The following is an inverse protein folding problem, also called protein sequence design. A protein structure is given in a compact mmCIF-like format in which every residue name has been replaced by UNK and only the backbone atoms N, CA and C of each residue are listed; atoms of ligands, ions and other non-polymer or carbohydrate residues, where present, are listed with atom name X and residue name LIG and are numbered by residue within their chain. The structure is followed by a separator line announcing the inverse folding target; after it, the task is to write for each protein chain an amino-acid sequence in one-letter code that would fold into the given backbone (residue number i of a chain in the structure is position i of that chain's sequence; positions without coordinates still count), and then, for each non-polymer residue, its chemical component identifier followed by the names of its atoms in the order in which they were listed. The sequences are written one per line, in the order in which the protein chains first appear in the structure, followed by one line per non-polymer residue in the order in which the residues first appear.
data_IF_847405080282
#
_entry.id   IF_847405080282
#
_cell.length_a   1.000
_cell.length_b   1.000
_cell.length_c   1.000
_cell.angle_alpha   90.00
_cell.angle_beta   90.00
_cell.angle_gamma   90.00
#
_symmetry.space_group_name_H-M   'P 1'
#
loop_
_entity.id
_entity.type
_entity.pdbx_description
1 polymer ?
#
# COMPACT_ATOMS: atom_id res chain seq x y z
N UNK A 1 -12.79 60.01 29.28
CA UNK A 1 -13.58 58.56 28.42
C UNK A 1 -12.74 58.47 27.33
N UNK A 2 -12.38 57.23 28.00
CA UNK A 2 -12.12 55.92 26.22
C UNK A 2 -11.92 54.93 27.26
N UNK A 3 -12.72 53.81 27.57
CA UNK A 3 -12.44 52.44 28.46
C UNK A 3 -13.63 52.13 28.29
N UNK A 4 -13.98 51.20 27.05
CA UNK A 4 -15.56 50.14 27.30
C UNK A 4 -15.78 49.44 25.95
N UNK A 5 -14.94 48.60 25.53
CA UNK A 5 -14.44 48.22 23.83
C UNK A 5 -13.80 46.70 23.83
N UNK A 6 -13.35 46.40 25.45
CA UNK A 6 -12.47 44.92 25.15
C UNK A 6 -13.01 43.47 26.17
N UNK A 7 -14.32 43.44 25.99
CA UNK A 7 -14.74 42.38 27.16
C UNK A 7 -15.87 41.45 26.30
N UNK A 8 -16.16 41.42 25.31
CA UNK A 8 -16.73 40.44 24.25
C UNK A 8 -16.49 39.21 23.70
N UNK A 9 -15.11 38.83 24.02
CA UNK A 9 -14.26 37.48 23.09
C UNK A 9 -14.53 36.49 24.28
N UNK A 10 -15.07 36.44 24.80
CA UNK A 10 -14.87 35.08 25.94
C UNK A 10 -15.85 34.10 26.04
N UNK A 11 -16.79 33.85 25.35
CA UNK A 11 -17.82 32.78 25.33
C UNK A 11 -18.19 32.26 23.76
N UNK A 12 -16.68 31.59 23.25
CA UNK A 12 -16.70 30.67 21.86
C UNK A 12 -16.59 29.16 22.94
N UNK A 13 -17.79 28.71 23.26
CA UNK A 13 -17.68 27.46 24.03
C UNK A 13 -17.39 26.58 23.07
N UNK A 14 -15.85 26.08 22.71
CA UNK A 14 -15.68 24.93 22.12
C UNK A 14 -16.55 23.79 21.90
N UNK A 15 -17.97 23.76 21.45
CA UNK A 15 -18.82 22.90 21.27
C UNK A 15 -18.72 21.82 20.22
N UNK A 16 -17.63 22.23 19.50
CA UNK A 16 -17.24 21.00 18.19
C UNK A 16 -16.39 19.75 19.16
N UNK A 17 -15.90 18.45 18.03
CA UNK A 17 -15.25 17.76 18.54
C UNK A 17 -13.63 18.29 18.62
N UNK A 18 -13.29 19.46 17.93
CA UNK A 18 -12.11 19.94 18.29
C UNK A 18 -12.04 20.28 19.90
N UNK A 19 -12.69 21.05 20.38
CA UNK A 19 -12.78 21.64 21.42
C UNK A 19 -12.65 20.31 22.79
N UNK A 20 -13.42 19.20 22.63
CA UNK A 20 -12.82 18.14 23.04
C UNK A 20 -11.52 17.55 23.59
N UNK A 21 -11.20 17.40 21.74
CA UNK A 21 -9.71 16.65 21.94
C UNK A 21 -8.97 17.74 22.30
N UNK A 22 -8.88 19.32 22.67
CA UNK A 22 -8.16 19.84 23.13
C UNK A 22 -8.15 19.63 24.50
N UNK A 23 -9.46 19.43 25.13
CA UNK A 23 -9.15 19.50 26.88
C UNK A 23 -8.72 18.01 27.22
N UNK A 24 -9.05 16.90 26.41
CA UNK A 24 -8.30 15.52 26.36
C UNK A 24 -6.53 15.64 26.05
N UNK A 25 -6.14 16.63 25.47
CA UNK A 25 -4.81 16.34 25.29
C UNK A 25 -4.12 17.40 26.20
N UNK A 26 -5.16 18.30 27.25
CA UNK A 26 -4.92 19.11 28.13
C UNK A 26 -4.11 17.91 29.81
N UNK A 27 -4.76 16.54 29.45
CA UNK A 27 -4.79 15.78 30.78
C UNK A 27 -3.92 14.69 30.59
N UNK A 28 -3.37 14.39 31.29
CA UNK A 28 -2.31 13.09 31.54
C UNK A 28 -3.32 11.91 30.79
N UNK A 29 -1.96 11.36 29.74
CA UNK A 29 -2.89 10.16 29.17
C UNK A 29 -3.29 9.07 30.01
N UNK A 30 -2.88 8.73 30.84
CA UNK A 30 -3.49 8.01 31.69
C UNK A 30 -4.89 7.91 32.35
N UNK A 31 -5.36 9.93 32.38
CA UNK A 31 -6.41 10.28 32.57
C UNK A 31 -7.28 10.48 31.42
N UNK A 32 -6.75 10.95 30.66
CA UNK A 32 -7.72 11.05 29.37
C UNK A 32 -8.11 9.28 28.68
N UNK A 33 -7.64 8.32 29.12
CA UNK A 33 -8.10 7.16 28.64
C UNK A 33 -9.78 7.01 29.97
N UNK A 34 -9.39 6.91 31.00
CA UNK A 34 -10.64 7.11 31.97
C UNK A 34 -12.06 8.29 31.34
N UNK A 35 -11.41 9.37 31.21
CA UNK A 35 -12.82 10.15 30.28
C UNK A 35 -12.85 9.72 29.30
N UNK A 36 -12.24 9.44 28.10
CA UNK A 36 -12.77 8.57 27.00
C UNK A 36 -12.29 7.33 26.42
N UNK A 37 -13.33 6.01 27.18
CA UNK A 37 -13.44 4.88 26.68
C UNK A 37 -13.66 4.23 25.15
N UNK A 38 -13.86 5.13 24.29
CA UNK A 38 -13.60 5.09 22.83
C UNK A 38 -12.14 5.02 22.56
N UNK A 39 -11.27 5.50 23.28
CA UNK A 39 -9.83 5.74 23.24
C UNK A 39 -9.46 4.24 23.52
N UNK A 40 -9.88 4.21 25.03
CA UNK A 40 -9.16 2.49 24.99
C UNK A 40 -9.61 1.78 24.24
N UNK A 41 -10.40 1.70 23.71
CA UNK A 41 -11.35 0.58 22.68
C UNK A 41 -10.00 0.90 21.24
N UNK A 42 -10.16 1.84 20.86
CA UNK A 42 -9.42 1.99 19.74
C UNK A 42 -7.90 1.73 20.02
N UNK A 43 -7.13 1.92 20.99
CA UNK A 43 -5.80 1.57 21.16
C UNK A 43 -5.85 -0.32 21.13
N UNK A 44 -6.67 -0.90 21.86
CA UNK A 44 -7.23 -1.77 22.62
C UNK A 44 -6.95 -2.95 21.01
N UNK A 45 -8.00 -2.42 20.00
CA UNK A 45 -8.67 -3.04 18.80
C UNK A 45 -6.97 -2.98 17.91
N UNK A 46 -6.47 -2.02 18.16
CA UNK A 46 -5.60 -1.90 16.89
C UNK A 46 -4.27 -2.47 17.31
N UNK A 47 -4.30 -2.62 18.90
CA UNK A 47 -3.00 -3.21 19.10
C UNK A 47 -2.93 -5.12 19.23
N UNK A 48 -2.98 -5.41 17.85
CA UNK A 48 -3.15 -6.92 17.43
C UNK A 48 -1.94 -7.68 17.23
N UNK A 49 -0.37 -6.87 16.79
CA UNK A 49 0.54 -7.40 16.44
C UNK A 49 1.81 -6.80 16.80
N UNK A 50 1.37 -5.71 18.11
CA UNK A 50 2.32 -5.16 18.80
C UNK A 50 1.79 -4.11 19.83
N UNK A 51 1.35 -4.78 20.81
CA UNK A 51 0.46 -4.42 22.24
C UNK A 51 0.65 -3.30 22.71
N UNK A 52 2.35 -3.25 22.78
CA UNK A 52 2.53 -1.87 23.27
C UNK A 52 2.79 -0.66 22.54
N UNK A 53 3.07 -1.34 21.60
CA UNK A 53 4.16 -0.16 19.96
C UNK A 53 2.79 1.28 20.36
N UNK A 54 1.59 1.03 20.21
CA UNK A 54 0.76 1.94 19.32
C UNK A 54 0.55 2.92 20.71
N UNK A 55 0.47 2.07 22.29
CA UNK A 55 0.12 2.82 23.10
C UNK A 55 1.71 3.30 23.53
N UNK A 56 2.45 3.39 23.62
CA UNK A 56 3.75 4.44 23.04
C UNK A 56 4.15 5.26 22.37
N UNK A 57 3.52 5.27 21.13
CA UNK A 57 3.57 6.27 20.15
C UNK A 57 2.51 7.39 20.96
N UNK A 58 1.17 6.95 21.34
CA UNK A 58 0.08 7.79 21.54
C UNK A 58 0.83 8.52 23.12
N UNK A 59 1.60 7.97 23.80
CA UNK A 59 1.98 8.86 25.75
C UNK A 59 3.50 9.49 24.76
N UNK A 60 4.02 9.26 23.58
CA UNK A 60 5.32 9.72 23.31
C UNK A 60 5.28 11.00 22.23
N UNK A 61 3.59 11.06 21.63
CA UNK A 61 3.04 12.61 21.30
C UNK A 61 1.86 12.86 22.25
N UNK A 62 1.80 12.50 23.43
CA UNK A 62 0.17 13.08 24.17
C UNK A 62 1.01 14.19 25.29
N UNK A 63 0.91 15.44 24.29
CA UNK A 63 0.91 16.86 24.86
C UNK A 63 -0.37 17.95 23.99
N UNK A 64 -0.74 18.82 24.11
CA UNK A 64 -1.47 20.28 23.48
C UNK A 64 -1.12 20.26 22.58
N UNK A 65 0.27 20.37 22.06
CA UNK A 65 0.91 20.53 20.78
C UNK A 65 0.93 19.34 19.72
N UNK A 66 0.09 18.37 19.98
CA UNK A 66 0.08 17.04 19.47
C UNK A 66 0.14 17.53 18.06
N UNK A 67 1.04 16.17 17.52
CA UNK A 67 0.52 15.92 15.87
C UNK A 67 -0.90 16.52 15.32
N UNK A 68 -1.03 17.10 14.18
CA UNK A 68 -1.93 17.22 13.27
C UNK A 68 -3.14 15.76 13.18
N UNK A 69 -2.09 14.90 12.92
CA UNK A 69 -2.28 13.44 12.22
C UNK A 69 -2.95 12.72 14.14
N UNK A 70 -2.71 13.11 15.44
CA UNK A 70 -3.06 12.32 16.62
C UNK A 70 -4.38 13.27 16.69
N UNK A 71 -4.10 14.27 16.29
CA UNK A 71 -5.36 15.37 16.55
C UNK A 71 -6.44 14.89 16.04
N UNK A 72 -6.82 14.56 14.94
CA UNK A 72 -7.39 13.94 13.75
C UNK A 72 -7.76 12.45 13.92
N UNK A 73 -6.83 11.83 15.00
CA UNK A 73 -7.71 10.73 15.49
C UNK A 73 -8.46 10.76 16.26
N UNK A 74 -7.94 11.25 17.36
CA UNK A 74 -8.63 11.89 18.19
C UNK A 74 -9.85 12.19 17.83
N UNK A 75 -9.98 13.38 17.07
CA UNK A 75 -11.18 14.06 16.54
C UNK A 75 -12.50 12.91 16.06
N UNK A 76 -11.60 12.07 14.92
CA UNK A 76 -12.32 10.80 14.23
C UNK A 76 -13.08 9.74 15.67
N UNK A 77 -12.37 9.52 16.62
CA UNK A 77 -12.94 8.70 18.26
C UNK A 77 -13.91 9.32 18.49
N UNK A 78 -13.45 10.57 19.02
CA UNK A 78 -14.84 11.69 20.16
C UNK A 78 -15.91 11.87 19.14
N UNK A 79 -16.05 11.76 17.81
CA UNK A 79 -16.63 12.27 17.16
C UNK A 79 -17.00 11.54 15.63
N UNK A 80 -17.74 10.11 16.20
CA UNK A 80 -17.57 8.94 14.65
C UNK A 80 -18.21 9.74 13.23
N UNK A 81 -19.43 10.25 13.78
CA UNK A 81 -20.33 11.31 12.81
C UNK A 81 -19.37 11.96 12.18
N UNK A 82 -18.69 12.60 12.89
CA UNK A 82 -17.99 13.72 11.85
C UNK A 82 -17.12 13.23 10.52
N UNK A 83 -16.31 11.52 11.64
CA UNK A 83 -15.25 10.59 10.64
C UNK A 83 -15.99 10.02 9.76
N UNK A 84 -17.42 9.73 9.77
CA UNK A 84 -18.26 8.91 8.97
C UNK A 84 -18.32 9.84 7.31
N UNK A 85 -18.57 10.84 7.90
CA UNK A 85 -18.58 12.54 7.11
C UNK A 85 -17.45 12.51 5.85
N UNK A 86 -16.40 12.45 6.63
CA UNK A 86 -14.41 12.47 6.06
C UNK A 86 -14.25 11.48 5.24
N UNK A 87 -14.52 10.89 5.78
CA UNK A 87 -14.93 9.56 4.99
C UNK A 87 -15.48 8.94 3.85
N UNK A 88 -16.52 9.66 3.53
CA UNK A 88 -18.03 9.59 2.77
C UNK A 88 -16.91 10.50 1.31
N UNK A 89 -16.39 11.99 2.16
CA UNK A 89 -16.28 12.95 1.07
C UNK A 89 -14.91 12.27 0.78
N UNK A 90 -13.98 11.96 1.26
CA UNK A 90 -12.74 10.97 0.89
C UNK A 90 -12.69 9.79 -0.19
N UNK A 91 -14.08 9.26 -0.17
CA UNK A 91 -14.37 7.85 -0.76
C UNK A 91 -15.39 8.55 -2.01
N UNK A 92 -15.61 9.51 -2.13
CA UNK A 92 -16.54 10.59 -3.19
C UNK A 92 -15.43 11.15 -4.15
N UNK A 93 -14.49 11.72 -3.29
CA UNK A 93 -13.50 12.59 -4.11
C UNK A 93 -12.74 11.15 -4.88
N UNK A 94 -12.22 10.20 -4.73
CA UNK A 94 -11.72 9.13 -5.13
C UNK A 94 -12.16 9.15 -6.20
N UNK A 95 -13.61 8.62 -5.99
CA UNK A 95 -14.88 7.78 -6.98
C UNK A 95 -14.70 8.98 -8.16
N UNK A 96 -14.68 10.07 -7.74
CA UNK A 96 -14.79 11.57 -9.28
C UNK A 96 -13.42 11.64 -9.98
N UNK A 97 -12.35 10.95 -9.32
CA UNK A 97 -11.04 10.94 -9.83
C UNK A 97 -10.65 9.46 -10.61
N UNK A 98 -11.49 9.00 -10.80
CA UNK A 98 -11.35 7.93 -11.33
C UNK A 98 -11.63 7.97 -12.89
N UNK A 99 -12.38 8.91 -13.68
CA UNK A 99 -13.01 8.76 -15.29
C UNK A 99 -12.00 9.17 -16.07
N UNK A 100 -10.22 8.73 -16.04
CA UNK A 100 -9.40 9.25 -16.97
C UNK A 100 -7.98 8.23 -17.25
N UNK A 101 -8.72 7.31 -16.52
CA UNK A 101 -7.76 5.90 -17.24
C UNK A 101 -7.83 5.47 -17.76
N UNK A 102 -9.11 5.04 -17.88
CA UNK A 102 -10.33 4.37 -19.02
C UNK A 102 -10.32 4.36 -20.12
N UNK A 103 -10.32 5.91 -20.63
CA UNK A 103 -10.30 5.94 -22.31
C UNK A 103 -9.01 5.93 -23.04
N UNK A 104 -7.70 5.47 -21.58
CA UNK A 104 -6.79 5.11 -22.80
C UNK A 104 -6.60 3.59 -22.56
N UNK A 105 -7.13 2.86 -21.87
CA UNK A 105 -7.25 1.67 -22.49
C UNK A 105 -8.58 0.90 -24.06
N UNK A 106 -9.03 1.88 -24.04
CA UNK A 106 -10.61 1.85 -24.92
C UNK A 106 -10.30 1.72 -26.50
N UNK A 107 -9.12 2.61 -26.55
CA UNK A 107 -8.71 2.56 -27.89
C UNK A 107 -7.91 2.46 -28.88
N UNK A 108 -7.56 0.98 -28.43
CA UNK A 108 -6.19 0.11 -28.73
C UNK A 108 -6.92 -1.01 -30.25
N UNK A 109 -7.96 -1.02 -30.49
CA UNK A 109 -8.65 -2.28 -30.59
C UNK A 109 -9.59 -2.36 -32.35
N UNK A 110 -9.21 -1.02 -33.08
CA UNK A 110 -9.68 -1.11 -34.21
C UNK A 110 -9.10 0.00 -35.53
N UNK A 111 -8.29 -0.21 -35.33
CA UNK A 111 -7.52 0.71 -36.65
C UNK A 111 -6.23 -0.96 -36.82
N UNK A 112 -6.54 -1.61 -37.47
CA UNK A 112 -6.27 -2.99 -38.70
C UNK A 112 -7.12 -3.27 -39.93
N UNK A 113 -7.02 -1.99 -41.03
CA UNK A 113 -7.94 -1.89 -42.16
C UNK A 113 -7.43 -0.61 -42.72
N UNK A 114 -6.40 -0.04 -42.64
CA UNK A 114 -6.31 0.50 -44.03
C UNK A 114 -4.30 0.85 -44.34
N UNK A 115 -3.81 -0.02 -45.03
CA UNK A 115 -2.49 0.07 -45.59
C UNK A 115 -3.29 0.50 -46.98
N UNK A 116 -2.57 1.25 -47.33
CA UNK A 116 -2.68 2.47 -48.51
C UNK A 116 -3.47 3.81 -48.82
N UNK A 117 -2.47 4.64 -47.81
CA UNK A 117 -2.27 6.16 -48.33
C UNK A 117 -1.37 7.48 -47.68
N UNK A 118 -0.47 7.80 -47.77
CA UNK A 118 0.51 9.15 -48.04
C UNK A 118 1.16 8.73 -46.74
N UNK A 119 2.24 9.03 -46.90
CA UNK A 119 3.60 9.89 -47.62
C UNK A 119 2.83 11.07 -47.49
N UNK A 120 4.60 11.87 -46.50
CA UNK A 120 4.51 13.13 -46.06
C UNK A 120 3.72 13.90 -45.20
N UNK A 121 5.33 13.45 -43.93
CA UNK A 121 5.59 14.47 -43.01
C UNK A 121 6.77 13.80 -42.23
N UNK A 122 7.79 13.26 -43.35
CA UNK A 122 8.66 12.58 -42.04
C UNK A 122 10.16 13.55 -43.06
N UNK A 123 10.08 14.73 -42.71
CA UNK A 123 11.69 15.32 -42.97
C UNK A 123 11.47 16.58 -42.32
N UNK A 124 11.71 16.90 -40.68
CA UNK A 124 12.50 17.39 -39.39
C UNK A 124 13.05 16.45 -38.41
N UNK A 125 13.03 15.68 -38.20
CA UNK A 125 13.45 15.00 -37.09
C UNK A 125 15.31 14.26 -37.57
N UNK A 126 15.81 14.83 -38.68
CA UNK A 126 17.04 13.67 -39.13
C UNK A 126 18.25 15.11 -38.81
N UNK A 127 18.35 15.78 -37.94
CA UNK A 127 19.28 16.63 -37.19
C UNK A 127 19.82 16.75 -36.10
N UNK A 128 19.64 15.52 -34.98
CA UNK A 128 20.23 15.65 -34.21
C UNK A 128 20.98 14.08 -33.87
N UNK A 129 21.62 14.07 -34.52
CA UNK A 129 22.53 12.91 -34.65
C UNK A 129 23.40 13.26 -33.01
N UNK A 130 22.63 12.27 -32.12
CA UNK A 130 23.00 12.19 -30.65
C UNK A 130 22.73 10.63 -31.09
N UNK A 131 23.98 10.06 -31.53
CA UNK A 131 24.46 8.18 -31.16
C UNK A 131 24.72 8.49 -29.64
N UNK A 132 23.61 7.95 -29.20
CA UNK A 132 23.97 7.76 -27.62
C UNK A 132 23.37 6.07 -27.81
N UNK A 133 24.97 5.42 -27.74
CA UNK A 133 24.84 4.31 -27.57
C UNK A 133 24.27 3.89 -25.93
N UNK A 134 22.68 3.51 -25.95
CA UNK A 134 22.34 3.23 -25.37
C UNK A 134 21.64 1.64 -25.46
N UNK A 135 22.86 0.72 -25.40
CA UNK A 135 23.10 -0.37 -25.47
C UNK A 135 23.50 -0.80 -23.88
N UNK A 136 22.67 -1.18 -23.12
CA UNK A 136 23.26 -1.69 -21.80
C UNK A 136 23.17 -1.31 -20.66
N UNK A 137 21.95 -0.30 -20.05
CA UNK A 137 21.53 -0.37 -18.87
C UNK A 137 20.55 -0.67 -18.32
N UNK A 138 19.05 -0.73 -18.70
CA UNK A 138 17.83 -1.26 -18.56
C UNK A 138 17.68 -2.55 -17.55
N UNK A 139 18.19 -3.80 -18.10
CA UNK A 139 18.04 -4.63 -17.43
C UNK A 139 18.20 -5.59 -15.97
N UNK A 140 18.85 -4.32 -15.36
CA UNK A 140 19.36 -4.09 -13.69
C UNK A 140 18.15 -3.72 -12.85
N UNK A 141 17.19 -3.11 -13.17
CA UNK A 141 16.49 -2.38 -12.39
C UNK A 141 15.89 -3.54 -12.23
N UNK A 142 14.83 -4.52 -12.61
CA UNK A 142 13.87 -5.78 -12.81
C UNK A 142 14.56 -6.37 -11.78
N UNK A 143 15.48 -7.19 -11.68
CA UNK A 143 15.97 -7.63 -10.79
C UNK A 143 16.08 -7.64 -8.98
N UNK A 144 16.13 -5.89 -8.88
CA UNK A 144 15.85 -5.31 -7.42
C UNK A 144 14.69 -5.44 -7.27
N UNK A 145 13.65 -5.28 -7.84
CA UNK A 145 12.34 -5.45 -7.57
C UNK A 145 11.64 -6.64 -6.92
N UNK A 146 12.40 -7.72 -8.09
CA UNK A 146 11.59 -9.17 -7.03
C UNK A 146 12.07 -9.55 -6.47
N UNK A 147 13.31 -9.77 -5.85
CA UNK A 147 14.08 -9.93 -4.29
C UNK A 147 12.95 -9.15 -3.14
N UNK A 148 12.93 -7.94 -3.27
CA UNK A 148 12.45 -6.95 -2.29
C UNK A 148 10.71 -7.62 -2.18
N UNK A 149 9.91 -7.59 -3.39
CA UNK A 149 8.69 -8.08 -3.43
C UNK A 149 8.69 -9.25 -2.53
N UNK A 150 9.39 -10.68 -3.14
CA UNK A 150 9.29 -11.33 -2.27
C UNK A 150 9.49 -11.37 -0.67
N UNK A 151 10.64 -10.72 -0.43
CA UNK A 151 11.02 -10.36 1.35
C UNK A 151 9.83 -9.79 1.66
N UNK A 152 9.14 -8.75 1.08
CA UNK A 152 7.94 -7.88 1.57
C UNK A 152 7.07 -8.79 1.90
N UNK A 153 6.44 -9.89 1.17
CA UNK A 153 5.50 -11.37 1.30
C UNK A 153 6.18 -12.13 2.27
N UNK A 154 7.28 -12.30 2.60
CA UNK A 154 7.71 -12.97 3.28
C UNK A 154 7.57 -12.40 5.15
N UNK A 155 7.76 -11.18 5.16
CA UNK A 155 7.75 -10.17 6.05
C UNK A 155 6.23 -10.08 6.76
N UNK A 156 5.08 -10.25 6.15
CA UNK A 156 3.77 -10.71 6.09
C UNK A 156 3.43 -11.79 6.88
N UNK A 157 2.79 -11.94 7.72
CA UNK A 157 2.12 -13.66 8.43
C UNK A 157 1.69 -14.38 7.09
N UNK A 158 1.94 -15.66 7.20
CA UNK A 158 1.21 -16.74 5.95
C UNK A 158 0.04 -16.24 5.92
N UNK A 159 -0.56 -16.11 6.76
CA UNK A 159 -2.80 -15.63 6.73
C UNK A 159 -2.58 -14.20 5.94
N UNK A 160 -2.05 -13.40 6.46
CA UNK A 160 -1.94 -12.19 6.09
C UNK A 160 -1.25 -12.21 4.00
N UNK A 161 -0.12 -12.92 4.21
CA UNK A 161 -0.06 -12.96 2.47
C UNK A 161 -0.91 -13.53 2.04
N UNK A 162 -1.64 -14.63 2.33
CA UNK A 162 -2.79 -15.21 1.27
C UNK A 162 -3.67 -14.05 1.64
N UNK A 163 -4.19 -13.27 1.98
CA UNK A 163 -5.34 -12.05 1.92
C UNK A 163 -4.57 -11.31 0.63
N UNK A 164 -3.75 -11.17 0.88
CA UNK A 164 -2.80 -9.87 -0.07
C UNK A 164 -2.34 -10.23 -1.53
N UNK A 165 -2.14 -11.96 -1.54
CA UNK A 165 -1.67 -12.22 -3.00
C UNK A 165 -2.63 -13.39 -3.54
N UNK A 166 -3.31 -12.80 -4.55
CA UNK A 166 -4.18 -14.13 -5.05
C UNK A 166 -3.33 -14.87 -5.88
N UNK A 167 -2.17 -14.93 -6.42
CA UNK A 167 -1.68 -15.80 -7.25
C UNK A 167 -0.60 -16.85 -6.31
N UNK A 168 -0.50 -16.49 -4.68
CA UNK A 168 -0.29 -17.50 -3.72
C UNK A 168 -1.52 -18.12 -3.23
N UNK A 169 -2.42 -17.70 -3.17
CA UNK A 169 -3.46 -18.52 -3.11
C UNK A 169 -4.46 -19.09 -3.69
N UNK A 170 -4.14 -18.90 -5.31
CA UNK A 170 -4.60 -19.40 -6.36
C UNK A 170 -3.36 -20.79 -6.73
N UNK A 171 -2.22 -20.87 -5.76
CA UNK A 171 -1.15 -21.86 -6.32
C UNK A 171 -1.67 -23.00 -4.75
N UNK A 172 -1.90 -22.26 -3.94
CA UNK A 172 -1.95 -23.15 -2.73
C UNK A 172 -3.37 -24.30 -3.24
N UNK A 173 -4.53 -23.42 -3.32
CA UNK A 173 -5.86 -23.97 -4.06
C UNK A 173 -6.07 -23.83 -5.03
N UNK A 174 -5.13 -24.55 -5.38
CA UNK A 174 -5.19 -25.07 -7.21
C UNK A 174 -6.35 -25.91 -7.04
N UNK A 175 -7.39 -25.94 -8.15
CA UNK A 175 -8.35 -27.06 -8.05
C UNK A 175 -7.68 -28.24 -8.48
N UNK A 176 -6.71 -28.93 -8.93
CA UNK A 176 -5.70 -30.18 -9.16
C UNK A 176 -5.89 -30.60 -7.90
N UNK A 177 -5.56 -29.82 -6.77
CA UNK A 177 -4.78 -30.46 -5.68
C UNK A 177 -6.04 -31.28 -4.73
N UNK A 178 -5.84 -32.22 -4.20
CA UNK A 178 -7.18 -32.81 -3.31
C UNK A 178 -7.26 -32.03 -1.80
N UNK A 179 -8.49 -31.82 -1.07
CA UNK A 179 -8.48 -30.96 0.26
C UNK A 179 -7.56 -31.50 1.21
N UNK A 180 -7.02 -32.73 1.20
CA UNK A 180 -5.87 -32.74 2.23
C UNK A 180 -4.22 -33.24 1.77
N UNK A 181 -3.98 -32.60 0.03
CA UNK A 181 -3.01 -31.95 -0.50
C UNK A 181 -2.64 -30.42 0.16
N UNK A 182 -4.01 -29.69 -0.34
CA UNK A 182 -4.14 -28.61 0.31
C UNK A 182 -3.44 -28.15 1.89
N UNK A 183 -4.27 -29.02 2.75
CA UNK A 183 -3.73 -28.71 3.80
C UNK A 183 -2.64 -28.80 4.48
N UNK A 184 -1.70 -30.18 3.76
CA UNK A 184 -0.22 -30.32 4.19
C UNK A 184 0.54 -29.32 3.33
N UNK A 185 0.51 -28.59 2.45
CA UNK A 185 0.62 -27.66 1.68
C UNK A 185 0.62 -26.28 2.35
N UNK A 186 -0.67 -26.07 2.73
CA UNK A 186 -0.66 -24.84 3.78
C UNK A 186 0.01 -25.00 4.96
N UNK A 187 0.46 -26.26 6.16
CA UNK A 187 1.15 -26.24 6.94
C UNK A 187 2.61 -26.66 6.86
N UNK A 188 3.02 -27.02 5.10
CA UNK A 188 4.42 -26.31 4.81
C UNK A 188 4.72 -25.12 4.98
N UNK A 189 3.98 -24.76 4.35
CA UNK A 189 4.16 -23.32 3.93
C UNK A 189 4.04 -22.23 5.18
N UNK A 190 3.57 -22.86 5.81
CA UNK A 190 3.10 -22.17 7.33
C UNK A 190 4.59 -22.42 8.08
N UNK A 191 5.19 -23.72 8.30
CA UNK A 191 5.95 -24.35 8.90
C UNK A 191 7.43 -23.55 8.56
N UNK A 192 7.31 -23.13 7.34
CA UNK A 192 8.73 -22.44 6.09
C UNK A 192 8.70 -21.17 6.12
N UNK A 193 7.51 -20.34 6.57
CA UNK A 193 7.25 -19.07 6.49
C UNK A 193 7.90 -17.94 7.33
N UNK A 194 9.13 -17.78 6.74
CA UNK A 194 9.79 -16.70 7.33
C UNK A 194 11.21 -15.97 6.14
N UNK A 195 11.03 -14.98 6.78
CA UNK A 195 12.44 -14.09 5.98
C UNK A 195 13.55 -14.98 5.59
N UNK A 196 14.13 -16.19 6.22
CA UNK A 196 14.59 -16.90 6.21
C UNK A 196 14.50 -18.31 5.86
N UNK A 197 13.33 -17.93 5.33
CA UNK A 197 12.96 -19.19 4.13
C UNK A 197 13.71 -20.00 3.32
N UNK A 198 13.71 -21.38 3.00
CA UNK A 198 14.52 -22.34 2.17
C UNK A 198 14.17 -21.33 1.00
N UNK A 199 15.23 -21.51 0.13
CA UNK A 199 15.55 -21.43 -1.35
C UNK A 199 14.42 -21.99 -2.34
N UNK A 200 14.03 -23.12 -1.87
CA UNK A 200 12.86 -23.52 -2.71
C UNK A 200 11.35 -22.86 -2.82
N UNK A 201 11.30 -22.29 -1.39
CA UNK A 201 10.07 -21.55 -0.84
C UNK A 201 10.05 -20.28 -1.93
N UNK A 202 11.33 -19.81 -1.91
CA UNK A 202 11.74 -18.23 -2.32
C UNK A 202 11.19 -18.50 -4.07
N UNK A 203 11.84 -19.89 -4.94
CA UNK A 203 12.07 -19.92 -6.06
C UNK A 203 10.69 -20.00 -6.43
N UNK A 204 9.78 -20.72 -5.62
CA UNK A 204 8.12 -20.52 -5.88
C UNK A 204 7.32 -19.24 -5.91
N UNK A 205 8.17 -18.83 -4.68
CA UNK A 205 7.17 -17.51 -4.24
C UNK A 205 7.58 -16.03 -5.97
N UNK A 206 8.91 -16.43 -6.35
CA UNK A 206 9.36 -15.63 -7.62
C UNK A 206 8.75 -16.35 -9.02
N UNK A 207 7.95 -17.56 -8.86
CA UNK A 207 7.67 -17.94 -9.96
C UNK A 207 6.32 -17.80 -9.90
N UNK A 208 5.83 -17.53 -9.09
CA UNK A 208 4.15 -16.95 -8.47
C UNK A 208 4.04 -15.89 -9.07
N UNK A 209 4.83 -14.89 -8.32
CA UNK A 209 4.44 -13.27 -8.70
C UNK A 209 5.31 -12.99 -9.49
N UNK A 210 6.41 -13.80 -10.25
CA UNK A 210 6.96 -12.91 -11.58
C UNK A 210 7.20 -14.05 -13.10
N UNK A 211 6.20 -14.80 -13.45
CA UNK A 211 6.22 -15.71 -14.12
C UNK A 211 6.99 -15.46 -15.68
N UNK A 212 6.61 -13.82 -15.95
CA UNK A 212 7.37 -13.89 -17.02
C UNK A 212 9.04 -13.57 -17.17
N UNK A 213 9.14 -13.42 -15.77
CA UNK A 213 10.54 -12.96 -15.62
C UNK A 213 11.58 -14.28 -15.24
N UNK A 214 10.56 -15.38 -15.21
CA UNK A 214 11.14 -16.82 -14.44
C UNK A 214 11.48 -16.94 -15.83
N UNK A 215 10.28 -16.95 -16.77
CA UNK A 215 10.30 -17.54 -18.30
C UNK A 215 11.62 -16.90 -18.81
N UNK A 216 11.86 -15.58 -18.57
CA UNK A 216 12.98 -14.78 -19.78
C UNK A 216 14.05 -15.67 -19.33
N UNK A 217 14.50 -16.13 -17.84
CA UNK A 217 15.62 -16.17 -17.36
C UNK A 217 15.86 -18.04 -17.90
N UNK A 218 14.96 -18.88 -17.97
CA UNK A 218 14.81 -19.74 -18.49
C UNK A 218 15.59 -19.78 -19.89
N UNK A 219 14.20 -18.87 -20.57
CA UNK A 219 14.75 -18.98 -21.77
C UNK A 219 16.15 -18.28 -22.04
N UNK A 220 16.98 -17.51 -21.37
CA UNK A 220 18.36 -17.53 -22.04
C UNK A 220 19.30 -19.15 -21.19
N UNK A 221 18.60 -19.22 -20.36
CA UNK A 221 19.83 -20.15 -19.94
C UNK A 221 19.63 -21.78 -21.08
N UNK A 222 18.35 -21.71 -21.73
CA UNK A 222 18.25 -22.80 -22.61
C UNK A 222 18.93 -22.27 -24.09
N UNK A 223 19.15 -20.42 -24.21
CA UNK A 223 19.60 -20.54 -25.26
C UNK A 223 21.32 -20.11 -24.76
N UNK A 224 21.92 -20.47 -23.89
CA UNK A 224 23.23 -20.29 -23.74
C UNK A 224 24.03 -21.33 -24.79
N UNK A 225 24.81 -20.99 -25.75
CA UNK A 225 25.28 -22.11 -26.86
C UNK A 225 26.30 -22.85 -26.07
N UNK A 226 25.83 -24.27 -26.07
CA UNK A 226 26.46 -25.28 -25.96
C UNK A 226 28.01 -25.61 -27.03
N UNK A 227 28.91 -24.85 -26.19
CA UNK A 227 30.44 -24.59 -26.33
C UNK A 227 30.89 -25.67 -26.97
N UNK A 228 31.16 -26.35 -27.91
CA UNK A 228 31.29 -27.63 -28.38
C UNK A 228 33.07 -27.75 -28.00
N UNK A 229 33.35 -28.27 -26.82
CA UNK A 229 34.84 -28.89 -26.81
C UNK A 229 34.79 -29.73 -27.57
#
# INVERSE_FOLDING_TARGET
MAEASRASAANQEPSGASGKVEELLCKPFDEALKHCPALAEYIQKNSTEDSGKLEKEFREHWHREAPQELRQVLEEIVDPEAAAANVAETEAFLRNRTPLVEDLLSEGAEQSASSDRLVVRQELSREQGLDIDHDQEDDQFADLDIASAVDRLLSLSFEAAMKTSVELRDYVRSPKRSKDEIADLEAEFAQNWSLEAPTELRDILEELLFPDVVASRQARESRAPIARL
#
